data_IF_401153003565
#
_entry.id   IF_401153003565
#
_cell.length_a   1.000
_cell.length_b   1.000
_cell.length_c   1.000
_cell.angle_alpha   90.00
_cell.angle_beta   90.00
_cell.angle_gamma   90.00
#
_symmetry.space_group_name_H-M   'P 1'
#
loop_
_entity.id
_entity.type
_entity.pdbx_description
1 polymer ?
#
# COMPACT_ATOMS: atom_id res chain seq x y z
N UNK A 1 -7.25 -12.22 -13.43
CA UNK A 1 -6.09 -13.48 -12.87
C UNK A 1 -5.20 -12.98 -11.58
N UNK A 2 -4.57 -12.01 -11.46
CA UNK A 2 -3.50 -11.59 -10.90
C UNK A 2 -4.08 -10.74 -9.57
N UNK A 3 -5.29 -10.11 -9.53
CA UNK A 3 -5.83 -9.58 -8.11
C UNK A 3 -6.50 -10.56 -7.64
N UNK A 4 -7.33 -11.54 -8.01
CA UNK A 4 -7.48 -12.90 -7.53
C UNK A 4 -6.35 -13.74 -6.46
N UNK A 5 -5.36 -13.89 -7.12
CA UNK A 5 -3.87 -14.56 -6.35
C UNK A 5 -3.57 -13.63 -5.06
N UNK A 6 -3.89 -12.33 -4.99
CA UNK A 6 -3.67 -11.22 -4.36
C UNK A 6 -4.58 -11.29 -2.89
N UNK A 7 -6.06 -11.31 -3.09
CA UNK A 7 -6.78 -11.15 -2.38
C UNK A 7 -6.49 -12.70 -1.30
N UNK A 8 -6.09 -13.63 -1.62
CA UNK A 8 -5.57 -15.19 -1.36
C UNK A 8 -5.09 -14.85 0.14
N UNK A 9 -3.72 -13.93 0.01
CA UNK A 9 -2.85 -13.91 0.91
C UNK A 9 -2.93 -12.63 1.98
N UNK A 10 -3.66 -11.35 1.41
CA UNK A 10 -4.09 -10.70 2.57
C UNK A 10 -5.31 -10.05 2.60
N UNK A 11 -5.45 -9.15 3.51
CA UNK A 11 -6.50 -8.10 3.24
C UNK A 11 -5.89 -6.88 2.69
N UNK A 12 -6.20 -5.92 1.54
CA UNK A 12 -5.67 -4.60 1.39
C UNK A 12 -7.12 -4.11 1.22
N UNK A 13 -8.00 -3.09 2.18
CA UNK A 13 -9.13 -2.73 1.43
C UNK A 13 -9.30 -1.35 2.09
N UNK A 14 -10.18 -0.29 1.65
CA UNK A 14 -10.48 0.85 1.80
C UNK A 14 -11.97 0.84 2.92
N UNK A 15 -11.71 1.67 3.76
CA UNK A 15 -13.24 1.44 4.75
C UNK A 15 -14.39 2.62 4.10
N UNK A 16 -14.93 1.85 3.71
CA UNK A 16 -16.53 2.85 3.00
C UNK A 16 -16.75 4.29 3.74
N UNK A 17 -16.77 3.96 4.73
CA UNK A 17 -17.11 5.57 5.61
C UNK A 17 -15.64 5.78 5.52
N UNK A 18 -15.61 7.52 5.54
CA UNK A 18 -14.61 8.15 5.89
C UNK A 18 -14.09 8.71 7.06
N UNK A 19 -13.24 8.87 7.18
CA UNK A 19 -12.70 10.01 9.32
C UNK A 19 -13.84 11.28 9.30
N UNK A 20 -13.85 11.40 10.13
CA UNK A 20 -14.77 12.62 10.25
C UNK A 20 -13.66 14.12 10.03
N UNK A 21 -12.83 14.06 9.61
CA UNK A 21 -12.08 14.97 8.69
C UNK A 21 -11.82 14.86 7.17
N UNK A 22 -12.21 13.53 6.96
CA UNK A 22 -12.75 13.52 5.45
C UNK A 22 -11.62 12.84 4.74
N UNK A 23 -10.93 11.56 5.41
CA UNK A 23 -9.82 11.04 4.98
C UNK A 23 -10.18 9.73 5.01
N UNK A 24 -9.58 8.89 3.61
CA UNK A 24 -10.24 7.42 3.53
C UNK A 24 -8.89 6.61 4.04
N UNK A 25 -9.76 5.83 5.16
CA UNK A 25 -8.54 4.55 5.91
C UNK A 25 -8.79 3.40 4.82
N UNK A 26 -7.18 2.61 4.87
CA UNK A 26 -6.98 1.31 4.02
C UNK A 26 -6.58 0.53 5.49
N UNK A 27 -6.98 -0.35 4.99
CA UNK A 27 -6.43 -1.55 6.13
C UNK A 27 -5.55 -2.40 5.37
N UNK A 28 -4.96 -2.93 5.97
CA UNK A 28 -3.63 -4.22 5.44
C UNK A 28 -3.58 -5.39 6.68
N UNK A 29 -4.08 -6.40 6.06
CA UNK A 29 -3.33 -7.59 6.93
C UNK A 29 -2.95 -8.71 6.48
N UNK A 30 -1.83 -9.30 6.51
CA UNK A 30 -1.39 -10.86 6.26
C UNK A 30 -2.90 -11.71 6.49
N UNK A 31 -3.22 -12.32 5.85
CA UNK A 31 -4.38 -13.65 6.49
C UNK A 31 -3.16 -15.06 6.52
N UNK A 32 -2.51 -15.64 5.70
CA UNK A 32 -2.04 -16.75 5.87
C UNK A 32 -0.07 -16.37 5.92
N UNK A 33 0.44 -16.90 6.97
CA UNK A 33 1.82 -16.60 6.83
C UNK A 33 2.47 -17.15 5.90
N UNK A 34 1.86 -18.53 5.62
CA UNK A 34 2.86 -19.63 4.80
C UNK A 34 2.36 -19.42 3.51
N UNK A 35 1.40 -18.74 2.85
CA UNK A 35 1.33 -17.73 1.38
C UNK A 35 1.78 -16.72 1.46
N UNK A 36 1.70 -15.87 2.49
CA UNK A 36 2.88 -14.80 2.82
C UNK A 36 4.57 -14.81 2.24
N UNK A 37 5.00 -16.14 2.36
CA UNK A 37 6.39 -16.43 2.13
C UNK A 37 6.72 -16.12 0.59
N UNK A 38 5.33 -16.61 0.27
CA UNK A 38 5.92 -16.98 -1.31
C UNK A 38 5.64 -15.78 -2.22
N UNK A 39 4.66 -14.53 -1.59
CA UNK A 39 4.13 -13.64 -2.35
C UNK A 39 5.67 -12.90 -3.25
N UNK A 40 5.42 -12.27 -4.28
CA UNK A 40 6.00 -10.94 -5.06
C UNK A 40 5.87 -10.14 -4.28
N UNK A 41 6.45 -8.52 -4.03
CA UNK A 41 6.18 -7.26 -3.58
C UNK A 41 5.49 -6.94 -4.48
N UNK A 42 6.22 -6.78 -5.71
CA UNK A 42 5.86 -6.17 -7.32
C UNK A 42 3.74 -6.63 -7.02
N UNK A 43 3.81 -7.78 -7.21
CA UNK A 43 2.21 -8.00 -6.65
C UNK A 43 1.79 -7.42 -5.82
N UNK A 44 1.97 -6.81 -4.98
CA UNK A 44 1.15 -6.17 -3.40
C UNK A 44 1.28 -4.63 -4.17
N UNK A 45 2.49 -4.15 -5.04
CA UNK A 45 2.11 -3.00 -5.37
C UNK A 45 1.07 -2.58 -6.37
N UNK A 46 1.05 -3.45 -6.97
CA UNK A 46 0.12 -3.53 -8.68
C UNK A 46 -1.14 -3.98 -7.84
N UNK A 47 -1.54 -4.26 -6.30
CA UNK A 47 -3.03 -4.40 -5.56
C UNK A 47 -3.06 -2.80 -5.38
N UNK A 48 -2.30 -2.41 -4.35
CA UNK A 48 -2.09 -1.05 -4.10
C UNK A 48 -2.83 -0.03 -4.94
N UNK A 49 -1.96 -0.35 -6.15
CA UNK A 49 -1.86 0.56 -6.94
C UNK A 49 -3.56 1.10 -8.00
N UNK A 50 -4.12 -0.36 -8.41
CA UNK A 50 -5.27 -0.76 -8.81
C UNK A 50 -6.36 0.06 -7.78
N UNK A 51 -6.09 -0.93 -6.49
CA UNK A 51 -7.44 0.29 -5.64
C UNK A 51 -7.40 1.69 -5.74
N UNK A 52 -6.13 1.73 -5.51
CA UNK A 52 -5.90 3.42 -5.95
C UNK A 52 -6.76 4.00 -7.19
N UNK A 53 -6.45 3.72 -8.29
CA UNK A 53 -6.97 3.75 -9.75
C UNK A 53 -8.91 3.89 -9.56
N UNK A 54 -9.06 2.50 -8.65
CA UNK A 54 -10.71 2.91 -7.92
C UNK A 54 -11.25 4.11 -7.17
N UNK A 55 -9.71 4.47 -6.11
CA UNK A 55 -10.43 5.60 -5.19
C UNK A 55 -10.35 7.09 -5.92
N UNK A 56 -9.68 6.73 -7.53
CA UNK A 56 -9.67 8.29 -8.33
C UNK A 56 -10.93 8.10 -8.84
N UNK A 57 -12.01 7.32 -9.10
CA UNK A 57 -12.76 7.02 -9.73
C UNK A 57 -13.90 7.72 -9.50
N UNK A 58 -13.79 6.78 -7.73
CA UNK A 58 -14.91 7.59 -6.63
C UNK A 58 -15.21 7.85 -5.52
N UNK A 59 -14.00 8.42 -5.11
CA UNK A 59 -13.94 8.54 -4.28
C UNK A 59 -13.35 10.30 -3.87
N UNK A 60 -14.26 10.59 -2.92
CA UNK A 60 -14.10 12.23 -2.58
C UNK A 60 -12.95 12.70 -1.37
N UNK A 61 -11.76 12.22 -1.12
CA UNK A 61 -11.45 12.30 0.03
C UNK A 61 -10.06 13.76 0.26
N UNK A 62 -10.00 13.85 1.31
CA UNK A 62 -8.57 15.09 1.86
C UNK A 62 -6.80 14.28 1.72
N UNK A 63 -7.55 12.72 1.84
CA UNK A 63 -6.10 11.98 1.26
C UNK A 63 -6.02 10.63 2.32
N UNK A 64 -5.14 10.08 2.54
CA UNK A 64 -4.94 8.69 3.76
C UNK A 64 -4.73 8.29 4.78
N UNK A 65 -5.44 7.55 5.33
CA UNK A 65 -5.15 6.80 6.50
C UNK A 65 -4.86 4.97 6.16
N UNK A 66 -3.51 4.85 6.81
CA UNK A 66 -3.71 3.45 6.55
C UNK A 66 -3.14 2.89 7.85
N UNK A 67 -3.83 1.92 8.18
CA UNK A 67 -3.63 0.70 9.05
C UNK A 67 -2.67 -0.47 8.82
N UNK A 68 -1.97 -1.19 8.84
CA UNK A 68 -0.71 -2.41 8.76
C UNK A 68 -1.40 -3.18 10.28
N UNK A 69 -1.63 -3.90 10.19
CA UNK A 69 -1.61 -5.14 11.29
C UNK A 69 -0.27 -6.27 11.05
N UNK A 70 1.02 -6.63 12.10
CA UNK A 70 1.79 -6.69 11.69
C UNK A 70 1.81 -7.98 12.17
N UNK A 71 0.46 -8.82 12.91
CA UNK A 71 0.23 -9.93 13.85
C UNK A 71 0.53 -11.16 12.67
N UNK A 72 0.93 -10.89 11.69
CA UNK A 72 0.85 -12.48 10.85
C UNK A 72 2.20 -12.23 9.80
N UNK A 73 2.47 -10.90 10.23
CA UNK A 73 4.03 -10.57 9.08
C UNK A 73 5.43 -11.63 9.60
N UNK A 74 5.85 -11.79 8.87
CA UNK A 74 7.06 -12.70 8.96
C UNK A 74 8.25 -11.57 8.45
N UNK A 75 9.68 -12.49 9.42
CA UNK A 75 10.73 -11.67 8.75
C UNK A 75 11.27 -11.86 7.18
N UNK A 76 10.65 -12.85 6.90
CA UNK A 76 10.68 -13.27 5.31
C UNK A 76 10.13 -11.81 5.11
N UNK A 77 8.89 -11.70 4.88
CA UNK A 77 8.57 -10.57 3.91
C UNK A 77 8.81 -9.50 4.75
N UNK A 78 9.37 -9.12 5.26
CA UNK A 78 9.79 -7.94 5.84
C UNK A 78 10.75 -7.24 5.29
N UNK A 79 12.03 -8.63 4.68
CA UNK A 79 13.04 -8.42 4.18
C UNK A 79 12.92 -8.11 2.79
N UNK A 80 11.74 -8.35 2.21
CA UNK A 80 11.39 -8.55 0.64
C UNK A 80 10.78 -6.89 0.35
N UNK A 81 10.38 -6.66 1.38
CA UNK A 81 9.71 -4.91 1.87
C UNK A 81 10.67 -4.00 1.85
N UNK A 82 11.70 -3.64 1.05
CA UNK A 82 12.82 -2.55 1.04
C UNK A 82 12.61 -1.48 1.88
N UNK A 83 13.41 -0.79 2.91
CA UNK A 83 13.07 0.43 2.76
C UNK A 83 13.15 1.42 1.98
N UNK A 84 14.24 1.06 0.20
CA UNK A 84 14.01 1.93 -0.92
C UNK A 84 12.95 1.82 -1.39
N UNK A 85 12.23 0.31 -1.73
CA UNK A 85 11.11 0.01 -2.52
C UNK A 85 9.45 0.69 -1.60
N UNK A 86 9.46 0.82 -0.17
CA UNK A 86 9.07 1.37 0.37
C UNK A 86 9.22 3.22 -0.23
N UNK A 87 10.00 3.98 0.19
CA UNK A 87 10.61 4.55 -0.49
C UNK A 87 10.29 5.33 -1.52
N UNK A 88 10.11 4.71 -2.42
CA UNK A 88 9.75 4.50 -4.19
C UNK A 88 8.66 4.33 -4.45
N UNK A 89 7.52 3.24 -3.52
CA UNK A 89 6.55 3.40 -3.60
C UNK A 89 5.45 4.62 -3.39
N UNK A 90 5.76 4.92 -2.00
CA UNK A 90 5.50 6.63 -1.38
C UNK A 90 5.73 7.53 -2.63
N UNK A 91 6.99 7.57 -3.27
CA UNK A 91 7.15 8.79 -4.25
C UNK A 91 6.03 8.72 -5.69
N UNK A 92 5.47 7.38 -6.03
CA UNK A 92 4.79 7.45 -7.29
C UNK A 92 3.53 7.46 -6.46
N UNK A 93 3.40 7.05 -5.52
CA UNK A 93 1.60 7.29 -5.35
C UNK A 93 1.27 8.73 -4.45
N UNK A 94 2.54 9.35 -3.78
CA UNK A 94 1.68 10.56 -3.10
C UNK A 94 2.36 11.93 -3.93
N UNK A 95 3.50 11.41 -4.64
CA UNK A 95 4.13 12.29 -5.80
C UNK A 95 3.92 12.59 -7.30
N UNK A 96 3.68 11.35 -8.29
CA UNK A 96 3.97 11.49 -9.31
C UNK A 96 2.35 11.17 -9.88
N UNK A 97 1.88 9.78 -9.18
CA UNK A 97 0.87 9.47 -9.67
C UNK A 97 -0.45 9.98 -9.57
N UNK A 98 -0.77 10.17 -8.17
CA UNK A 98 -1.92 9.92 -7.21
C UNK A 98 -2.11 11.45 -6.66
N UNK A 99 -1.14 12.37 -6.17
CA UNK A 99 -0.85 13.71 -5.78
C UNK A 99 -1.36 13.04 -4.34
N UNK A 100 -2.02 12.15 -3.45
CA UNK A 100 -2.65 11.64 -2.46
C UNK A 100 -1.80 12.44 -1.40
N UNK A 101 -2.32 12.69 -0.13
CA UNK A 101 -2.13 13.24 1.01
C UNK A 101 -2.28 12.12 2.03
N UNK A 102 -0.91 11.63 2.22
CA UNK A 102 -0.76 11.01 3.73
C UNK A 102 -0.96 11.78 5.21
N UNK A 103 -1.96 10.98 5.21
CA UNK A 103 -2.44 11.70 6.64
C UNK A 103 -1.55 10.67 7.92
N UNK A 104 -1.83 9.66 8.14
CA UNK A 104 -1.21 8.62 8.72
C UNK A 104 -0.89 7.54 8.64
N UNK A 105 -0.35 6.72 9.27
CA UNK A 105 0.20 5.08 9.32
C UNK A 105 -0.11 4.48 10.61
N UNK A 106 -0.67 3.80 11.31
CA UNK A 106 -0.78 2.96 12.58
C UNK A 106 0.11 1.49 11.80
N UNK A 107 0.50 1.56 12.92
CA UNK A 107 1.48 0.24 12.58
C UNK A 107 1.04 -0.52 14.15
N UNK A 108 0.08 -1.75 14.27
CA UNK A 108 -0.71 -2.24 15.37
C UNK A 108 0.08 -4.00 15.09
N UNK A 109 -0.08 -4.12 16.19
CA UNK A 109 1.22 -5.76 16.66
C UNK A 109 2.24 -6.08 15.70
N UNK A 110 2.87 -5.06 15.77
CA UNK A 110 4.19 -4.99 14.66
C UNK A 110 5.32 -5.72 16.09
N UNK A 111 5.83 -6.86 14.74
CA UNK A 111 6.96 -7.95 15.59
C UNK A 111 7.67 -7.12 15.86
N UNK A 112 8.64 -7.71 17.08
CA UNK A 112 10.09 -7.07 17.82
C UNK A 112 10.76 -6.43 16.37
N UNK A 113 11.20 -7.22 15.69
CA UNK A 113 12.41 -7.00 14.26
C UNK A 113 11.73 -5.80 13.79
N UNK A 114 10.49 -5.73 14.05
CA UNK A 114 10.07 -4.00 13.28
C UNK A 114 10.85 -3.05 13.44
N UNK A 115 11.08 -2.83 14.84
CA UNK A 115 11.56 -1.73 15.54
C UNK A 115 13.58 -1.65 14.65
N UNK A 116 14.25 -2.36 14.13
CA UNK A 116 14.90 -2.37 12.67
C UNK A 116 14.66 -1.71 11.68
N UNK A 117 14.02 -2.22 11.21
CA UNK A 117 13.17 -1.57 10.09
C UNK A 117 12.99 0.01 10.24
N UNK A 118 12.27 0.55 11.10
CA UNK A 118 12.06 1.55 11.97
C UNK A 118 13.36 2.37 11.84
N UNK A 119 14.33 2.01 12.45
CA UNK A 119 15.84 2.32 12.49
C UNK A 119 16.34 3.23 10.63
N UNK A 120 16.14 2.38 10.26
CA UNK A 120 16.61 2.32 8.63
C UNK A 120 15.53 3.26 7.43
N UNK A 121 14.09 3.01 8.34
CA UNK A 121 13.26 3.95 7.58
C UNK A 121 13.18 5.65 8.40
N UNK A 122 13.81 6.04 9.07
CA UNK A 122 14.09 7.37 9.93
C UNK A 122 15.32 7.87 8.84
N UNK A 123 16.12 7.15 8.66
CA UNK A 123 17.58 7.37 7.57
C UNK A 123 17.31 7.72 6.39
N UNK A 124 16.42 7.53 6.03
CA UNK A 124 15.91 7.34 4.19
C UNK A 124 14.73 8.43 4.51
N UNK A 125 13.47 8.47 4.98
CA UNK A 125 12.45 9.33 5.04
C UNK A 125 12.66 10.61 5.59
N UNK A 126 12.07 11.76 4.99
CA UNK A 126 11.83 12.74 5.53
C UNK A 126 11.32 12.38 6.95
N UNK A 127 11.64 13.35 8.25
CA UNK A 127 11.35 13.64 9.44
C UNK A 127 9.60 13.94 9.17
N UNK A 128 8.80 15.05 8.16
CA UNK A 128 7.39 15.04 8.27
C UNK A 128 7.01 13.75 8.11
N UNK A 129 7.69 12.86 7.38
CA UNK A 129 6.66 11.95 6.82
C UNK A 129 7.08 10.48 8.27
N UNK A 130 8.39 10.74 8.57
CA UNK A 130 8.50 9.72 10.03
C UNK A 130 7.66 9.83 10.91
N UNK A 131 7.32 11.72 11.39
CA UNK A 131 5.97 11.99 12.02
C UNK A 131 4.40 11.46 12.28
N UNK A 132 4.65 10.88 10.97
CA UNK A 132 2.65 10.26 10.31
C UNK A 132 2.78 9.05 10.95
N UNK A 133 3.82 7.86 10.98
CA UNK A 133 3.79 6.73 11.14
C UNK A 133 4.04 6.41 12.68
N UNK A 134 3.12 5.90 13.32
CA UNK A 134 2.50 5.64 14.75
C UNK A 134 2.97 4.07 14.73
N UNK A 135 3.40 3.20 15.66
CA UNK A 135 3.81 2.07 15.93
C UNK A 135 2.87 2.00 17.41
N UNK A 136 2.03 1.00 17.10
CA UNK A 136 0.88 0.77 18.56
C UNK A 136 1.15 -0.65 18.87
N UNK A 137 1.10 -0.87 20.30
CA UNK A 137 0.98 -2.16 20.51
C UNK A 137 -0.40 -2.85 20.44
N UNK A 138 -1.42 -2.81 20.34
CA UNK A 138 -2.75 -3.10 19.60
C UNK A 138 -3.60 -1.91 19.14
N UNK A 139 -4.72 -2.50 18.90
CA UNK A 139 -5.77 -1.89 18.29
C UNK A 139 -6.75 -0.88 18.96
N UNK A 140 -6.34 -0.96 20.16
CA UNK A 140 -7.23 -0.15 21.07
C UNK A 140 -7.16 1.72 20.62
N UNK A 141 -5.90 1.76 20.34
CA UNK A 141 -5.93 3.18 19.94
C UNK A 141 -6.67 3.97 18.69
N UNK A 142 -6.66 2.62 17.92
CA UNK A 142 -7.53 3.18 16.20
C UNK A 142 -9.14 3.57 16.74
N UNK A 143 -9.65 3.06 17.96
CA UNK A 143 -10.72 3.52 17.90
C UNK A 143 -10.78 4.91 18.43
N UNK A 144 -10.08 5.11 19.10
CA UNK A 144 -9.52 6.55 19.35
C UNK A 144 -9.00 7.65 17.95
N UNK A 145 -8.81 7.11 17.14
CA UNK A 145 -8.01 7.69 15.94
C UNK A 145 -8.67 7.71 14.82
N UNK A 146 -9.74 6.29 14.69
CA UNK A 146 -10.53 6.33 13.55
C UNK A 146 -11.87 6.18 13.47
N UNK A 147 -12.30 6.29 14.53
CA UNK A 147 -13.74 5.93 14.90
C UNK A 147 -14.13 4.70 15.19
N UNK A 148 -14.76 4.10 16.34
CA UNK A 148 -15.95 3.07 15.77
C UNK A 148 -16.75 2.75 15.05
N UNK A 149 -17.54 3.34 14.61
CA UNK A 149 -18.22 3.54 13.59
C UNK A 149 -17.79 3.36 12.02
N UNK A 150 -16.34 2.99 12.29
CA UNK A 150 -15.99 3.00 10.52
C UNK A 150 -15.11 1.82 10.94
N UNK A 151 -14.30 1.55 12.15
CA UNK A 151 -13.77 0.09 11.84
C UNK A 151 -14.19 -0.57 12.06
N UNK A 152 -13.55 -1.92 11.03
CA UNK A 152 -14.37 -3.33 11.46
C UNK A 152 -14.40 -4.17 12.66
N UNK A 153 -15.22 -4.95 12.68
CA UNK A 153 -15.66 -5.86 13.74
C UNK A 153 -14.47 -6.42 14.47
N UNK A 154 -13.65 -7.04 13.47
CA UNK A 154 -12.59 -7.54 13.87
C UNK A 154 -11.36 -6.96 14.92
N UNK A 155 -11.59 -5.42 14.52
CA UNK A 155 -10.48 -4.54 15.51
C UNK A 155 -11.29 -3.92 16.52
N UNK A 156 -12.49 -4.77 16.86
CA UNK A 156 -13.34 -3.56 18.10
C UNK A 156 -14.94 -2.52 17.60
N UNK A 157 -14.70 -2.13 15.97
CA UNK A 157 -15.53 -1.25 15.57
C UNK A 157 -17.17 -1.95 15.20
N UNK A 158 -17.82 -0.99 14.77
CA UNK A 158 -19.53 -1.46 14.19
C UNK A 158 -19.24 -1.66 13.17
N UNK A 159 -18.05 -1.51 12.00
CA UNK A 159 -17.91 -1.53 10.21
C UNK A 159 -17.98 -3.06 9.75
N UNK A 160 -18.53 -3.15 8.70
CA UNK A 160 -17.86 -4.66 8.23
C UNK A 160 -16.92 -5.11 8.57
N UNK A 161 -16.97 -7.03 8.67
CA UNK A 161 -15.53 -7.19 8.75
C UNK A 161 -14.58 -6.91 7.50
N UNK A 162 -13.34 -7.41 7.67
CA UNK A 162 -12.48 -7.64 7.24
C UNK A 162 -12.68 -8.21 5.42
N UNK A 163 -13.26 -9.34 6.02
CA UNK A 163 -13.56 -10.34 4.85
C UNK A 163 -14.71 -9.85 3.81
N UNK A 164 -15.96 -9.41 4.90
CA UNK A 164 -16.87 -8.71 3.67
C UNK A 164 -16.48 -7.65 2.89
N UNK A 165 -15.50 -6.60 3.11
CA UNK A 165 -14.81 -5.65 2.83
C UNK A 165 -14.03 -6.13 2.07
N UNK A 166 -13.37 -6.77 1.99
CA UNK A 166 -12.95 -7.84 0.89
C UNK A 166 -13.12 -7.96 -0.12
N UNK A 167 -14.62 -8.76 -0.20
CA UNK A 167 -16.03 -9.70 -0.91
C UNK A 167 -16.40 -8.25 -1.80
N UNK A 168 -16.60 -6.95 -0.95
CA UNK A 168 -17.04 -5.72 -1.81
C UNK A 168 -16.34 -5.12 -2.63
N UNK A 169 -14.92 -5.40 -2.18
CA UNK A 169 -13.61 -4.79 -3.15
C UNK A 169 -14.00 -5.62 -4.58
N UNK A 170 -13.57 -7.10 -4.22
CA UNK A 170 -13.60 -7.81 -5.11
C UNK A 170 -14.71 -7.96 -6.39
N UNK A 171 -16.07 -7.47 -6.02
CA UNK A 171 -16.98 -7.25 -6.46
C UNK A 171 -16.68 -5.84 -7.48
N UNK A 172 -16.28 -4.82 -6.52
CA UNK A 172 -15.74 -3.54 -7.68
C UNK A 172 -14.79 -3.83 -8.50
N UNK A 173 -13.83 -4.53 -8.25
CA UNK A 173 -13.08 -5.13 -9.71
C UNK A 173 -13.61 -5.56 -10.62
N UNK A 174 -14.66 -6.59 -10.24
CA UNK A 174 -15.67 -7.29 -11.54
C UNK A 174 -16.64 -6.29 -11.92
N UNK A 175 -16.85 -5.20 -11.37
CA UNK A 175 -18.16 -4.09 -12.14
C UNK A 175 -17.03 -3.40 -13.09
N UNK A 176 -15.64 -3.05 -12.72
CA UNK A 176 -14.31 -2.39 -13.26
C UNK A 176 -13.92 -3.21 -14.20
N UNK A 177 -14.32 -4.24 -14.42
CA UNK A 177 -13.28 -5.08 -15.55
C UNK A 177 -13.00 -4.67 -17.08
N UNK A 178 -14.03 -3.58 -17.48
CA UNK A 178 -13.54 -3.50 -19.14
C UNK A 178 -12.40 -2.07 -18.71
N UNK A 179 -12.31 -1.54 -17.65
CA UNK A 179 -12.10 -0.40 -17.20
C UNK A 179 -10.30 -0.89 -17.02
N UNK A 180 -10.20 -1.92 -16.30
CA UNK A 180 -9.23 -2.33 -15.89
C UNK A 180 -7.99 -3.17 -17.16
N UNK A 181 -8.87 -3.79 -17.93
CA UNK A 181 -8.38 -4.37 -19.31
C UNK A 181 -8.14 -3.28 -20.40
N UNK A 182 -8.82 -1.96 -20.08
CA UNK A 182 -8.17 -0.95 -21.27
C UNK A 182 -6.96 -0.51 -20.30
N UNK A 183 -6.89 -0.29 -19.44
CA UNK A 183 -5.61 0.20 -18.89
C UNK A 183 -4.41 -0.93 -18.91
N UNK A 184 -4.15 -2.09 -18.94
CA UNK A 184 -3.49 -3.69 -19.93
C UNK A 184 -3.59 -2.86 -20.73
N UNK A 185 -4.08 -2.01 -21.90
CA UNK A 185 -3.54 -1.78 -23.32
C UNK A 185 -3.07 -0.72 -23.61
N UNK A 186 -2.68 -0.14 -22.42
CA UNK A 186 -1.96 0.89 -22.74
C UNK A 186 -0.80 0.94 -22.23
N UNK A 187 0.34 1.75 -23.44
CA UNK A 187 2.29 1.49 -23.68
C UNK A 187 2.39 2.87 -23.29
N UNK A 188 3.25 3.31 -23.22
CA UNK A 188 4.19 4.79 -23.08
C UNK A 188 4.64 4.61 -24.32
N UNK A 189 4.78 5.31 -25.30
CA UNK A 189 5.50 5.60 -26.53
C UNK A 189 7.08 6.37 -26.02
N UNK A 190 7.86 5.21 -25.69
CA UNK A 190 9.37 5.81 -25.05
C UNK A 190 9.86 6.72 -25.94
N UNK A 191 9.94 7.10 -27.46
CA UNK A 191 10.35 7.66 -28.36
C UNK A 191 9.78 9.44 -27.92
N UNK A 192 8.74 9.27 -27.30
CA UNK A 192 7.95 10.59 -26.63
C UNK A 192 8.49 11.40 -25.59
N UNK A 193 9.30 10.29 -25.05
CA UNK A 193 9.62 10.29 -23.69
C UNK A 193 10.91 11.78 -23.08
N UNK A 194 11.07 12.80 -22.24
CA UNK A 194 11.79 13.37 -21.91
C UNK A 194 13.40 12.41 -21.97
N UNK A 195 14.40 13.41 -22.70
CA UNK A 195 15.50 12.64 -22.24
C UNK A 195 16.04 12.84 -20.95
N UNK A 196 15.32 13.69 -20.09
CA UNK A 196 15.33 13.73 -18.48
C UNK A 196 14.56 12.57 -17.63
N UNK A 197 13.81 12.23 -18.34
CA UNK A 197 12.95 11.09 -17.96
C UNK A 197 13.53 9.75 -18.04
N UNK A 198 14.60 9.62 -19.18
CA UNK A 198 14.86 8.65 -19.33
C UNK A 198 16.05 7.89 -18.59
N UNK A 199 16.85 9.10 -18.21
CA UNK A 199 17.82 8.41 -16.74
C UNK A 199 17.03 8.91 -15.59
N UNK A 200 15.75 8.15 -15.05
CA UNK A 200 15.27 8.57 -13.67
C UNK A 200 15.82 7.78 -12.61
N UNK A 201 16.40 7.77 -11.52
CA UNK A 201 17.04 7.28 -10.82
C UNK A 201 16.19 6.24 -9.95
N UNK A 202 14.66 6.53 -10.38
CA UNK A 202 14.17 5.46 -9.52
C UNK A 202 13.45 4.39 -10.22
N UNK A 203 13.39 4.06 -11.61
CA UNK A 203 13.52 3.33 -12.26
C UNK A 203 14.52 2.57 -13.03
N UNK A 204 15.44 3.03 -12.02
CA UNK A 204 16.64 2.51 -13.24
C UNK A 204 16.44 3.24 -14.05
N UNK A 205 18.59 2.99 -15.21
CA UNK A 205 18.50 3.36 -16.32
C UNK A 205 17.40 2.19 -17.18
N UNK A 206 17.05 2.96 -18.03
CA UNK A 206 16.42 2.24 -18.99
C UNK A 206 17.39 2.41 -20.17
N UNK A 207 17.37 0.79 -20.30
CA UNK A 207 18.43 0.58 -21.37
C UNK A 207 20.14 -0.49 -20.44
N UNK A 208 20.34 -1.56 -21.14
CA UNK A 208 21.69 -1.92 -21.29
C UNK A 208 21.97 -1.74 -19.75
N UNK A 209 22.60 -3.03 -18.77
CA UNK A 209 23.38 -2.94 -18.27
C UNK A 209 24.70 -2.73 -18.72
N UNK A 210 25.63 -2.08 -18.91
CA UNK A 210 26.95 -1.80 -19.98
C UNK A 210 27.34 -3.10 -18.65
N UNK A 211 28.01 -3.95 -18.87
CA UNK A 211 29.02 -5.20 -17.90
C UNK A 211 30.20 -4.15 -16.94
N UNK A 212 29.84 -3.80 -16.02
CA UNK A 212 30.73 -3.45 -14.86
C UNK A 212 31.85 -4.54 -15.48
N UNK A 213 33.09 -4.17 -16.65
CA UNK A 213 34.55 -4.84 -16.01
C UNK A 213 35.01 -4.19 -15.04
N UNK A 214 35.28 -5.16 -13.99
CA UNK A 214 36.24 -5.32 -12.60
C UNK A 214 37.15 -5.46 -13.50
N UNK A 215 38.17 -4.79 -13.92
CA UNK A 215 39.71 -4.65 -13.54
C UNK A 215 40.32 -5.22 -12.17
#
# INVERSE_FOLDING_TARGET
>A
MLIFMMINFSFYVPLPKLTKEHYRVFFYKTRDIHVAENVEVVNILRLVINVKELQMIEDVTYGDVYVFDGKNSTLRLMLKVTPVLIYNAMIVIYKQVFSNRLKAVYIINAPSYTEKLVAVLKSILKPKLMKRIHFCENSDVLVEKIGKEILPVDYGGEGKSLKELQEMLYQKFNDYDDYFTRLDTLRINDDLKPQRLKNDEMFGPSGNFKKLEID
#
